data_IF_444033110455
#
_entry.id   IF_444033110455
#
_cell.length_a   1.000
_cell.length_b   1.000
_cell.length_c   1.000
_cell.angle_alpha   90.00
_cell.angle_beta   90.00
_cell.angle_gamma   90.00
#
_symmetry.space_group_name_H-M   'P 1'
#
loop_
_entity.id
_entity.type
_entity.pdbx_description
1 polymer ?
#
# COMPACT_ATOMS: atom_id res chain seq x y z
N UNK A 1 -23.99 15.01 -5.95
CA UNK A 1 -22.82 15.10 -6.70
C UNK A 1 -22.32 13.55 -6.24
N UNK A 2 -22.25 12.43 -7.36
CA UNK A 2 -21.86 11.69 -7.44
C UNK A 2 -20.28 11.29 -7.21
N UNK A 3 -20.20 10.44 -6.06
CA UNK A 3 -18.46 10.38 -5.76
C UNK A 3 -17.65 9.31 -6.43
N UNK A 4 -17.15 9.93 -7.41
CA UNK A 4 -16.25 9.46 -8.24
C UNK A 4 -14.81 8.64 -7.36
N UNK A 5 -14.48 7.36 -7.78
CA UNK A 5 -13.26 6.50 -7.00
C UNK A 5 -13.34 6.68 -5.57
N UNK A 6 -14.34 6.79 -4.87
CA UNK A 6 -14.05 6.77 -2.92
C UNK A 6 -13.42 7.81 -2.70
N UNK A 7 -13.85 9.35 -3.28
CA UNK A 7 -12.93 10.19 -2.79
C UNK A 7 -13.77 11.24 -1.42
N UNK A 8 -13.01 11.16 -0.70
CA UNK A 8 -13.79 11.60 0.61
C UNK A 8 -13.30 12.55 0.44
N UNK A 9 -12.56 13.67 -0.35
CA UNK A 9 -12.06 15.26 0.22
C UNK A 9 -13.10 16.11 0.70
N UNK A 10 -14.39 16.13 0.46
CA UNK A 10 -15.34 17.05 0.79
C UNK A 10 -16.14 16.78 2.08
N UNK A 11 -16.08 15.64 2.94
CA UNK A 11 -16.66 14.79 3.58
C UNK A 11 -15.86 14.71 4.88
N UNK A 12 -14.51 14.07 4.59
CA UNK A 12 -13.27 13.80 5.35
C UNK A 12 -13.00 14.42 6.23
N UNK A 13 -12.35 13.92 7.81
CA UNK A 13 -12.00 15.20 8.70
C UNK A 13 -10.83 16.17 7.75
N UNK A 14 -10.57 17.20 8.53
CA UNK A 14 -9.10 18.26 8.29
C UNK A 14 -7.92 17.26 8.55
N UNK A 15 -7.60 16.33 9.50
CA UNK A 15 -6.63 15.46 9.76
C UNK A 15 -6.44 14.67 8.54
N UNK A 16 -7.90 13.74 8.25
CA UNK A 16 -7.46 12.90 6.95
C UNK A 16 -7.24 13.44 5.87
N UNK A 17 -8.22 14.91 5.62
CA UNK A 17 -7.97 15.81 4.23
C UNK A 17 -5.73 16.22 4.18
N UNK A 18 -5.42 15.97 5.26
CA UNK A 18 -3.80 16.77 5.48
C UNK A 18 -2.99 15.36 4.81
N UNK A 19 -3.53 14.68 5.85
CA UNK A 19 -2.88 13.17 5.74
C UNK A 19 -2.96 12.90 3.65
N UNK A 20 -3.93 13.07 3.15
CA UNK A 20 -4.01 12.85 1.77
C UNK A 20 -2.98 13.64 0.92
N UNK A 21 -3.25 14.72 1.61
CA UNK A 21 -2.38 15.99 1.32
C UNK A 21 -0.78 15.32 0.98
N UNK A 22 -0.58 15.40 2.33
CA UNK A 22 0.80 14.79 2.66
C UNK A 22 1.31 13.57 1.56
N UNK A 23 1.16 12.74 1.16
CA UNK A 23 1.04 11.75 0.51
C UNK A 23 0.94 12.26 -0.68
N UNK A 24 0.20 13.13 -1.55
CA UNK A 24 0.12 13.55 -2.37
C UNK A 24 1.67 14.54 -2.74
N UNK A 25 2.09 14.92 -1.86
CA UNK A 25 3.11 15.76 -1.93
C UNK A 25 4.86 15.11 -1.86
N UNK A 26 4.72 14.10 -0.76
CA UNK A 26 5.43 13.59 -0.80
C UNK A 26 6.20 11.42 -1.64
N UNK A 27 7.23 11.72 -1.94
CA UNK A 27 7.94 10.93 -3.15
C UNK A 27 7.21 9.35 -2.17
N UNK A 28 6.98 8.57 -3.20
CA UNK A 28 6.80 7.39 -2.59
C UNK A 28 7.52 6.53 -4.29
N UNK A 29 8.17 5.07 -3.37
CA UNK A 29 8.90 3.90 -5.08
C UNK A 29 8.00 3.96 -5.87
N UNK A 30 6.59 3.60 -4.94
CA UNK A 30 5.42 2.69 -5.22
C UNK A 30 4.15 3.09 -6.08
N UNK A 31 3.68 4.29 -5.07
CA UNK A 31 3.15 4.70 -5.19
C UNK A 31 2.96 6.38 -6.26
N UNK A 32 3.01 6.53 -6.81
CA UNK A 32 3.16 8.09 -7.26
C UNK A 32 1.65 9.43 -7.42
N UNK A 33 1.76 10.41 -7.16
CA UNK A 33 0.56 11.34 -7.39
C UNK A 33 -0.27 11.23 -8.52
N UNK A 34 0.61 10.87 -9.60
CA UNK A 34 -0.71 10.41 -10.76
C UNK A 34 -1.68 9.19 -10.48
N UNK A 35 -1.36 8.33 -9.45
CA UNK A 35 -2.11 7.01 -9.33
C UNK A 35 -3.27 7.36 -8.93
N UNK A 36 -3.17 8.76 -7.79
CA UNK A 36 -4.28 9.34 -7.24
C UNK A 36 -5.88 9.78 -7.67
N UNK A 37 -5.75 10.14 -8.78
CA UNK A 37 -7.26 10.43 -9.56
C UNK A 37 -7.89 9.09 -9.63
N UNK A 38 -7.22 8.09 -9.89
CA UNK A 38 -7.80 6.78 -10.42
C UNK A 38 -7.75 5.52 -9.07
N UNK A 39 -7.14 5.45 -7.78
CA UNK A 39 -7.69 4.78 -6.93
C UNK A 39 -8.27 5.33 -5.49
N UNK A 40 -8.98 4.12 -4.51
CA UNK A 40 -9.89 5.33 -3.71
C UNK A 40 -8.66 6.16 -2.79
N UNK A 41 -8.76 6.57 -1.74
CA UNK A 41 -8.06 7.73 -0.71
C UNK A 41 -7.26 6.31 -0.05
N UNK A 42 -7.99 5.34 1.04
CA UNK A 42 -7.98 4.54 1.39
C UNK A 42 -6.92 3.70 0.94
N UNK A 43 -6.62 3.38 -0.28
CA UNK A 43 -5.83 2.49 -1.12
C UNK A 43 -4.57 3.63 -1.55
N UNK A 44 -4.50 4.63 -1.88
CA UNK A 44 -3.83 5.60 -2.06
C UNK A 44 -2.77 5.93 -0.90
N UNK A 45 -3.63 6.36 0.49
CA UNK A 45 -3.02 6.87 1.44
C UNK A 45 -2.40 4.93 2.11
N UNK A 46 -2.97 3.88 2.37
CA UNK A 46 -2.32 2.15 2.56
C UNK A 46 -0.75 2.58 2.06
N UNK A 47 -0.90 2.28 0.40
CA UNK A 47 0.09 2.01 -0.03
C UNK A 47 1.42 2.49 -0.26
N UNK A 48 1.19 4.29 0.34
CA UNK A 48 2.10 5.47 0.71
C UNK A 48 3.18 5.04 1.80
N UNK A 49 2.29 3.90 2.61
CA UNK A 49 3.03 3.89 3.84
C UNK A 49 3.88 2.76 3.84
N UNK A 50 4.06 2.07 2.60
CA UNK A 50 4.86 1.37 2.30
C UNK A 50 6.26 1.23 1.20
N UNK A 51 7.39 1.34 1.91
CA UNK A 51 8.47 1.30 0.71
C UNK A 51 9.12 -0.18 0.21
N UNK A 52 10.11 -0.26 -0.91
CA UNK A 52 10.52 -1.42 -1.45
C UNK A 52 11.65 -1.98 -0.61
N UNK A 53 11.59 -3.25 -0.41
CA UNK A 53 13.01 -4.10 0.36
C UNK A 53 13.05 -5.28 -0.45
N UNK A 54 14.03 -5.72 -0.04
CA UNK A 54 14.33 -7.00 -0.60
C UNK A 54 13.94 -8.07 0.24
N UNK A 55 12.92 -8.86 -0.51
CA UNK A 55 13.03 -10.16 -0.12
C UNK A 55 13.78 -10.78 0.51
N UNK A 56 13.37 -11.37 2.19
CA UNK A 56 14.77 -12.26 2.48
C UNK A 56 14.52 -13.93 1.97
N UNK A 57 16.01 -14.61 1.88
CA UNK A 57 15.68 -15.77 1.75
C UNK A 57 14.59 -16.75 2.42
N UNK A 58 14.21 -16.50 3.67
CA UNK A 58 13.17 -16.92 4.52
C UNK A 58 11.56 -17.03 3.68
N UNK A 59 11.25 -16.17 2.91
CA UNK A 59 10.71 -15.81 1.91
C UNK A 59 10.40 -17.10 0.38
N UNK A 60 11.93 -17.55 0.47
CA UNK A 60 11.91 -18.83 -0.48
C UNK A 60 11.41 -19.75 -0.38
N UNK A 61 12.01 -19.88 1.37
CA UNK A 61 11.70 -21.38 2.24
C UNK A 61 9.94 -21.69 2.37
N UNK A 62 9.48 -20.65 2.02
CA UNK A 62 8.01 -21.24 1.67
C UNK A 62 7.01 -21.97 0.63
N UNK A 63 8.57 -21.96 0.11
CA UNK A 63 8.11 -22.27 -1.64
C UNK A 63 9.09 -23.60 -2.59
N UNK A 64 8.37 -23.99 -3.19
CA UNK A 64 9.07 -25.16 -4.21
C UNK A 64 10.13 -24.40 -5.36
N UNK A 65 10.19 -23.80 -5.74
CA UNK A 65 11.55 -23.07 -6.66
C UNK A 65 11.07 -21.25 -6.67
N UNK A 66 12.59 -20.68 -6.98
CA UNK A 66 12.57 -19.78 -7.00
C UNK A 66 12.29 -18.72 -8.43
N UNK A 67 11.47 -17.59 -8.09
CA UNK A 67 11.35 -16.42 -9.41
C UNK A 67 12.59 -16.07 -10.24
N UNK A 68 12.33 -16.80 -11.46
CA UNK A 68 13.01 -15.86 -12.65
C UNK A 68 13.29 -14.60 -12.05
N UNK A 69 12.80 -13.77 -11.73
CA UNK A 69 12.70 -12.32 -11.61
C UNK A 69 13.57 -12.01 -10.11
N UNK A 70 13.61 -13.26 -9.16
CA UNK A 70 13.56 -12.92 -7.91
C UNK A 70 14.74 -11.85 -7.30
N UNK A 71 16.00 -11.38 -8.52
CA UNK A 71 16.99 -10.78 -7.90
C UNK A 71 16.83 -9.29 -8.22
N UNK A 72 15.22 -8.70 -9.20
CA UNK A 72 14.78 -7.52 -10.20
C UNK A 72 14.01 -7.23 -8.45
N UNK A 73 13.08 -8.36 -7.95
CA UNK A 73 11.69 -8.29 -7.28
C UNK A 73 12.17 -7.63 -6.07
N UNK A 74 11.30 -6.47 -5.75
CA UNK A 74 10.63 -5.90 -3.99
C UNK A 74 9.59 -6.72 -3.90
N UNK A 75 10.11 -6.53 -1.98
CA UNK A 75 8.53 -6.34 -1.24
C UNK A 75 8.62 -5.19 -0.96
N UNK A 76 7.01 -5.11 -0.29
CA UNK A 76 6.43 -3.85 0.12
C UNK A 76 7.11 -4.43 2.26
N UNK A 77 7.40 -2.82 2.16
CA UNK A 77 7.86 -2.73 3.83
C UNK A 77 6.90 -1.74 4.39
N UNK A 78 6.84 -1.95 5.54
CA UNK A 78 6.43 -0.95 6.06
C UNK A 78 7.67 0.73 6.42
N UNK A 79 7.52 1.34 5.79
CA UNK A 79 8.35 2.87 6.18
C UNK A 79 8.48 2.93 7.25
N UNK A 80 7.34 3.00 8.31
CA UNK A 80 7.75 3.41 9.42
C UNK A 80 8.97 2.24 9.92
N UNK A 81 8.65 0.96 10.69
CA UNK A 81 9.59 0.26 10.93
C UNK A 81 10.86 -0.05 9.64
N UNK A 82 10.78 0.42 8.83
CA UNK A 82 11.81 0.33 8.17
C UNK A 82 12.86 1.45 8.62
N UNK A 83 12.55 2.71 8.71
CA UNK A 83 12.99 3.42 9.55
C UNK A 83 13.35 3.47 11.38
N UNK A 84 12.57 2.66 11.78
CA UNK A 84 13.06 1.87 13.43
C UNK A 84 13.63 1.04 13.20
N UNK A 85 14.00 0.01 12.27
CA UNK A 85 15.32 -0.81 12.37
C UNK A 85 16.20 -0.72 11.08
N UNK A 86 16.80 0.32 11.06
CA UNK A 86 17.18 0.51 9.79
C UNK A 86 18.61 -0.82 9.77
N UNK A 87 18.64 -1.20 8.86
CA UNK A 87 20.09 -2.80 8.31
C UNK A 87 19.02 -4.22 8.56
N UNK A 88 17.92 -3.83 9.20
CA UNK A 88 16.96 -5.12 9.11
C UNK A 88 16.51 -5.91 8.41
N UNK A 89 16.68 -6.96 7.73
CA UNK A 89 16.46 -7.30 6.32
C UNK A 89 15.00 -8.16 7.38
N UNK A 90 14.84 -8.34 7.82
CA UNK A 90 13.70 -9.09 8.52
C UNK A 90 12.69 -8.30 9.85
N UNK A 91 11.34 -7.63 9.73
CA UNK A 91 10.30 -7.03 10.52
C UNK A 91 9.21 -7.47 10.34
N UNK A 92 8.59 -7.50 11.44
CA UNK A 92 6.75 -7.63 11.04
C UNK A 92 6.07 -6.80 10.30
N UNK A 93 6.51 -5.62 9.27
CA UNK A 93 5.62 -5.00 8.53
C UNK A 93 6.40 -5.24 7.17
N UNK A 94 7.12 -6.26 6.51
CA UNK A 94 7.79 -7.35 5.49
C UNK A 94 6.45 -7.61 4.85
N UNK A 95 6.35 -7.56 3.72
CA UNK A 95 5.69 -8.59 2.66
C UNK A 95 5.61 -8.50 1.16
N UNK A 96 6.16 -9.82 0.92
CA UNK A 96 7.12 -10.43 -0.35
C UNK A 96 5.79 -11.15 -1.16
N UNK A 97 5.26 -10.31 -2.46
CA UNK A 97 4.16 -10.99 -2.97
C UNK A 97 5.11 -11.33 -3.87
N UNK A 98 4.96 -12.69 -4.78
CA UNK A 98 6.09 -12.96 -5.59
C UNK A 98 5.69 -12.95 -7.48
N UNK A 99 4.53 -12.83 -7.49
CA UNK A 99 3.43 -12.69 -8.91
C UNK A 99 2.55 -11.30 -8.69
N UNK A 100 1.94 -11.60 -9.81
CA UNK A 100 0.94 -10.36 -10.22
C UNK A 100 -0.38 -11.08 -9.25
N UNK A 101 -0.42 -12.35 -9.12
CA UNK A 101 -1.93 -13.06 -8.63
C UNK A 101 -1.62 -12.89 -7.11
N UNK A 102 -0.60 -12.72 -6.53
CA UNK A 102 -0.54 -13.16 -4.54
C UNK A 102 -0.51 -11.26 -4.75
N UNK A 103 -0.58 -10.22 -5.86
CA UNK A 103 -0.36 -8.97 -5.03
C UNK A 103 -1.92 -8.47 -5.26
N UNK A 104 -2.82 -9.40 -6.10
CA UNK A 104 -4.29 -9.30 -6.54
C UNK A 104 -5.19 -10.00 -5.58
N UNK A 105 -4.53 -10.63 -4.55
CA UNK A 105 -5.03 -11.76 -3.44
C UNK A 105 -6.05 -10.52 -2.72
N UNK A 106 -6.92 -10.84 -1.88
CA UNK A 106 -7.80 -9.55 -1.53
C UNK A 106 -7.19 -9.47 0.24
N UNK A 107 -6.16 -10.68 0.59
CA UNK A 107 -5.46 -10.79 1.78
C UNK A 107 -4.53 -9.96 1.98
N UNK A 108 -3.77 -9.55 0.50
CA UNK A 108 -2.61 -8.48 0.85
C UNK A 108 -3.33 -7.18 1.25
N UNK A 109 -4.47 -6.65 0.74
CA UNK A 109 -4.76 -5.26 1.26
C UNK A 109 -5.29 -5.32 2.81
N UNK A 110 -5.77 -6.66 2.98
CA UNK A 110 -6.30 -6.96 4.44
C UNK A 110 -4.98 -6.73 5.40
N UNK A 111 -4.29 -6.86 5.17
CA UNK A 111 -2.49 -7.55 6.14
C UNK A 111 -1.84 -6.58 5.70
N UNK A 112 -1.69 -5.42 5.27
CA UNK A 112 -1.01 -4.46 4.69
C UNK A 112 -2.22 -3.40 5.98
N UNK A 113 -3.33 -3.67 5.54
CA UNK A 113 -4.14 -2.65 6.84
C UNK A 113 -4.01 -2.80 8.32
N UNK A 114 -4.24 -3.99 8.49
CA UNK A 114 -3.65 -5.05 10.02
C UNK A 114 -2.59 -4.35 10.45
N UNK A 115 -1.24 -4.44 9.50
CA UNK A 115 0.02 -3.48 10.08
C UNK A 115 0.03 -2.38 10.81
N UNK A 116 -0.15 -1.57 9.35
CA UNK A 116 -0.39 -0.23 9.69
C UNK A 116 -1.35 0.06 11.11
N UNK A 117 -2.43 -0.61 11.63
CA UNK A 117 -3.15 0.03 12.68
C UNK A 117 -2.61 -0.69 13.84
N UNK A 118 -1.82 -1.74 13.92
CA UNK A 118 -0.99 -2.21 15.40
C UNK A 118 0.05 -1.95 15.33
N UNK A 119 1.06 -0.97 14.41
CA UNK A 119 2.15 -0.58 14.12
C UNK A 119 2.34 0.27 14.90
N UNK A 120 3.61 0.19 16.02
CA UNK A 120 3.83 0.90 17.48
C UNK A 120 4.67 2.43 16.35
N UNK A 121 5.48 2.25 15.25
CA UNK A 121 5.99 3.08 14.84
C UNK A 121 5.30 4.06 14.07
N UNK A 122 3.92 3.40 13.14
CA UNK A 122 3.38 4.11 12.31
C UNK A 122 2.40 5.65 13.14
N UNK A 123 2.88 6.67 12.35
CA UNK A 123 1.83 7.83 13.18
C UNK A 123 0.22 7.49 13.10
N UNK A 124 -0.04 8.23 14.42
CA UNK A 124 -1.24 8.45 14.73
C UNK A 124 -2.21 8.65 13.91
N UNK A 125 -1.82 10.13 13.57
CA UNK A 125 -2.89 10.23 12.10
C UNK A 125 -2.93 9.92 11.01
N UNK A 126 -1.96 8.41 10.41
CA UNK A 126 -2.00 8.25 9.47
C UNK A 126 -2.86 7.13 9.89
N UNK A 127 -3.16 6.50 11.10
CA UNK A 127 -4.16 5.20 11.40
C UNK A 127 -5.24 5.94 11.62
N UNK A 128 -6.11 6.98 12.03
CA UNK A 128 -6.74 7.71 11.99
C UNK A 128 -7.41 7.80 10.65
N UNK A 129 -6.31 8.47 9.79
CA UNK A 129 -6.83 8.64 8.53
C UNK A 129 -7.09 7.23 7.93
N UNK A 130 -6.63 5.72 7.66
CA UNK A 130 -7.23 4.63 7.13
C UNK A 130 -8.00 4.73 8.14
N UNK A 131 -8.49 4.47 9.27
CA UNK A 131 -10.01 4.38 10.15
C UNK A 131 -11.26 4.84 9.57
N UNK A 132 -10.77 6.30 9.20
CA UNK A 132 -12.37 7.07 8.32
C UNK A 132 -12.28 6.85 7.41
N UNK A 133 -11.23 6.57 6.46
CA UNK A 133 -11.64 6.46 5.12
C UNK A 133 -12.02 4.86 4.89
N UNK A 134 -11.99 3.86 5.82
CA UNK A 134 -12.69 3.04 6.11
C UNK A 134 -14.23 2.90 6.36
N UNK A 135 -14.14 3.71 7.47
CA UNK A 135 -15.83 4.09 7.62
C UNK A 135 -16.63 4.49 6.57
N UNK A 136 -15.81 5.38 6.04
CA UNK A 136 -16.58 6.39 4.86
C UNK A 136 -16.56 5.65 3.58
N UNK A 137 -15.84 4.63 3.31
CA UNK A 137 -16.32 3.92 2.38
C UNK A 137 -17.05 2.82 2.28
N UNK A 138 -17.10 2.54 3.76
CA UNK A 138 -18.88 1.75 4.50
C UNK A 138 -19.61 2.62 4.10
N UNK A 139 -20.02 3.34 4.58
CA UNK A 139 -21.31 4.34 4.81
C UNK A 139 -21.40 4.91 3.27
N UNK A 140 -20.79 5.18 2.44
CA UNK A 140 -20.69 6.03 1.12
C UNK A 140 -22.19 5.07 0.11
N UNK A 141 -21.74 3.86 0.41
CA UNK A 141 -22.41 2.81 -1.03
C UNK A 141 -21.58 2.81 -2.32
N UNK A 142 -20.49 3.42 -2.08
CA UNK A 142 -19.81 4.09 -3.62
C UNK A 142 -19.15 2.98 -3.84
N UNK A 143 -19.60 2.79 -5.34
CA UNK A 143 -18.98 1.49 -6.64
C UNK A 143 -17.55 2.35 -6.64
N UNK A 144 -16.69 1.47 -6.63
CA UNK A 144 -15.06 1.72 -7.21
C UNK A 144 -15.95 1.62 -9.27
N UNK A 145 -14.90 2.54 -9.74
CA UNK A 145 -15.04 2.29 -11.31
C UNK A 145 -14.72 0.57 -11.51
N UNK A 146 -15.10 0.18 -12.15
CA UNK A 146 -14.92 -1.39 -12.22
C UNK A 146 -13.33 -1.17 -13.44
N UNK A 147 -12.61 -2.27 -12.59
CA UNK A 147 -11.23 -2.28 -13.36
C UNK A 147 -10.26 -1.48 -12.77
N UNK A 148 -10.58 -0.41 -12.14
CA UNK A 148 -9.35 0.67 -11.01
C UNK A 148 -8.23 -0.02 -10.30
N UNK A 149 -8.90 -1.14 -9.42
CA UNK A 149 -8.12 -2.25 -8.40
C UNK A 149 -7.13 -2.46 -9.79
N UNK A 150 -7.73 -3.14 -10.12
CA UNK A 150 -6.82 -4.24 -11.50
C UNK A 150 -5.92 -3.57 -12.09
N UNK A 151 -5.92 -2.10 -12.75
CA UNK A 151 -5.23 -1.17 -13.04
C UNK A 151 -4.07 -0.89 -12.37
N UNK A 152 -4.42 -0.65 -11.02
CA UNK A 152 -3.30 -0.02 -10.04
C UNK A 152 -2.63 -0.86 -9.50
N UNK A 153 -3.13 -2.23 -9.10
CA UNK A 153 -2.25 -3.32 -8.69
C UNK A 153 -1.34 -4.37 -10.13
N UNK A 154 -1.64 -3.94 -11.28
CA UNK A 154 -0.77 -3.97 -12.19
C UNK A 154 0.43 -2.98 -12.50
N UNK A 155 0.32 -2.21 -12.31
CA UNK A 155 1.19 -0.87 -12.31
C UNK A 155 2.21 -1.04 -10.98
N UNK A 156 1.35 -1.22 -9.98
CA UNK A 156 2.48 -1.46 -8.81
C UNK A 156 3.11 -2.52 -9.03
N UNK A 157 2.86 -3.41 -9.32
CA UNK A 157 3.29 -4.87 -9.89
C UNK A 157 4.80 -4.43 -10.85
N UNK A 158 4.23 -4.01 -11.57
CA UNK A 158 5.60 -3.37 -12.76
C UNK A 158 6.42 -2.35 -12.45
N UNK A 159 6.22 -1.65 -11.07
CA UNK A 159 7.44 -0.90 -10.48
C UNK A 159 7.92 -1.76 -8.97
N UNK A 160 7.10 -2.91 -8.75
CA UNK A 160 7.93 -3.56 -7.51
C UNK A 160 9.08 -4.71 -8.36
N UNK A 161 8.61 -4.86 -9.67
CA UNK A 161 9.33 -6.70 -10.75
C UNK A 161 10.51 -6.04 -10.96
N UNK A 162 10.90 -4.44 -11.06
CA UNK A 162 11.60 -3.90 -11.49
C UNK A 162 12.16 -2.70 -10.65
N UNK A 163 12.08 -2.59 -9.42
CA UNK A 163 12.76 -1.85 -8.59
C UNK A 163 13.84 -1.86 -8.52
N UNK A 164 15.08 -3.26 -8.50
CA UNK A 164 15.73 -3.59 -8.31
C UNK A 164 16.55 -3.31 -9.68
N UNK A 165 17.98 -3.21 -9.42
CA UNK A 165 18.95 -3.47 -11.15
C UNK A 165 19.52 -4.96 -10.79
#
# INVERSE_FOLDING_TARGET
RRLENMKFSHIASENTRQVIANCRKQKSAFVYPSDFPTVSDFRFVLFHQFCPCRPPSSALNRRKSRPEKWDTLSGLCCRYCAKAYPGKRNHKGMYCPLDLESLHDSSLSHNLTVHIMTCENAPFETKEALEELQRLAAESGVITKRGSKKKFLQQLWERMANYYP
#
